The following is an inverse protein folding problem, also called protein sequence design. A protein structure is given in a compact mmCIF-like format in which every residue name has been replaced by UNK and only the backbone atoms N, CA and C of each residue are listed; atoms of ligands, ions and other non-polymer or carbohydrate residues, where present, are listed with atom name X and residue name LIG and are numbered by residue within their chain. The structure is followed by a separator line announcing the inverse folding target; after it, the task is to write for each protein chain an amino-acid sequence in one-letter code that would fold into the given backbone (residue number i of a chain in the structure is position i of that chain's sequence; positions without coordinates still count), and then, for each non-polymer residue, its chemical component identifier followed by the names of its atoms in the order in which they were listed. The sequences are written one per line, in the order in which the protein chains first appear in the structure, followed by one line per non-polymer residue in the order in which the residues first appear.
data_IF_325761905838
#
_entry.id   IF_325761905838
#
_cell.length_a   1.000
_cell.length_b   1.000
_cell.length_c   1.000
_cell.angle_alpha   90.00
_cell.angle_beta   90.00
_cell.angle_gamma   90.00
#
_symmetry.space_group_name_H-M   'P 1'
#
loop_
_entity.id
_entity.type
_entity.pdbx_description
1 polymer ?
#
# COMPACT_ATOMS: atom_id res chain seq x y z
N UNK A 1 -3.43 63.76 5.18
CA UNK A 1 -2.57 64.30 6.54
C UNK A 1 -2.09 62.77 7.31
N UNK A 2 -0.53 62.55 6.68
CA UNK A 2 0.23 62.96 7.88
C UNK A 2 0.56 62.28 9.18
N UNK A 3 1.90 61.48 9.18
CA UNK A 3 2.31 61.04 10.09
C UNK A 3 3.03 59.51 9.76
N UNK A 4 4.05 59.35 9.55
CA UNK A 4 5.15 59.90 10.04
C UNK A 4 5.76 59.45 11.29
N UNK A 5 7.19 58.94 11.27
CA UNK A 5 8.36 58.87 12.12
C UNK A 5 7.86 57.46 13.65
N UNK A 6 8.94 56.98 13.02
CA UNK A 6 10.38 56.80 13.80
C UNK A 6 11.19 55.39 13.93
N UNK A 7 12.25 55.47 13.28
CA UNK A 7 13.35 54.94 13.04
C UNK A 7 14.28 54.59 14.23
N UNK A 8 14.71 53.79 14.42
CA UNK A 8 15.65 53.82 15.79
C UNK A 8 16.74 52.64 15.37
N UNK A 9 18.06 53.03 15.31
CA UNK A 9 19.24 52.24 14.98
C UNK A 9 19.90 51.96 16.13
N UNK A 10 20.56 50.98 16.64
CA UNK A 10 21.80 50.93 17.75
C UNK A 10 22.51 49.56 17.59
N UNK A 11 23.94 50.36 17.01
CA UNK A 11 24.77 49.36 17.31
C UNK A 11 25.46 48.45 18.51
N UNK A 12 25.84 47.31 18.16
CA UNK A 12 26.42 46.95 19.52
C UNK A 12 27.57 45.44 18.58
N UNK A 13 28.73 46.34 18.76
CA UNK A 13 29.94 45.54 18.07
C UNK A 13 30.53 45.15 20.07
N UNK A 14 30.87 43.48 19.64
CA UNK A 14 31.49 42.98 21.05
C UNK A 14 32.27 41.76 20.53
N UNK A 15 33.36 41.77 19.89
CA UNK A 15 34.58 40.40 19.82
C UNK A 15 34.27 39.90 21.61
N UNK A 16 34.42 38.83 21.25
CA UNK A 16 35.40 37.73 22.59
C UNK A 16 35.94 36.40 21.64
N UNK A 17 37.16 36.91 21.51
CA UNK A 17 38.32 36.35 21.61
C UNK A 17 38.28 34.61 22.42
N UNK A 18 37.44 33.23 22.08
CA UNK A 18 37.57 32.16 22.88
C UNK A 18 39.17 31.76 22.15
N UNK A 19 40.29 31.91 22.77
CA UNK A 19 41.39 30.69 22.52
C UNK A 19 40.60 29.48 23.76
N UNK A 20 40.71 27.97 23.10
CA UNK A 20 41.46 27.47 23.99
C UNK A 20 41.12 26.14 23.06
N UNK A 21 42.20 25.20 23.05
CA UNK A 21 42.33 23.57 23.37
C UNK A 21 41.85 22.94 21.54
N UNK A 22 42.78 23.05 21.02
CA UNK A 22 43.02 22.03 20.32
C UNK A 22 43.20 20.60 20.55
N UNK A 23 42.74 20.47 21.00
CA UNK A 23 43.01 18.59 21.60
C UNK A 23 43.07 17.90 20.11
N UNK A 24 44.14 17.04 20.25
CA UNK A 24 44.55 15.96 18.82
C UNK A 24 42.99 15.05 18.95
N UNK A 25 42.32 15.18 18.23
CA UNK A 25 41.80 14.42 17.32
C UNK A 25 41.94 13.18 16.88
N UNK A 26 43.21 12.11 17.61
CA UNK A 26 43.06 10.87 16.77
C UNK A 26 41.95 9.89 16.15
N UNK A 27 42.38 10.74 14.48
CA UNK A 27 41.33 10.26 14.00
C UNK A 27 42.15 8.33 13.91
N UNK A 28 40.81 7.49 15.36
CA UNK A 28 40.50 6.51 15.35
C UNK A 28 39.42 6.49 14.16
N UNK A 29 40.43 5.81 12.98
CA UNK A 29 39.32 5.15 12.12
C UNK A 29 38.80 4.16 12.62
N UNK A 30 37.35 3.99 12.49
CA UNK A 30 36.17 3.50 12.93
C UNK A 30 36.69 2.44 11.87
N UNK A 31 37.58 1.61 12.23
CA UNK A 31 37.30 0.48 10.73
C UNK A 31 36.09 -0.02 11.26
N UNK A 32 35.14 -0.23 10.29
CA UNK A 32 33.27 -0.98 10.42
C UNK A 32 33.94 -2.16 10.62
N UNK A 33 33.84 -2.55 11.84
CA UNK A 33 33.72 -3.81 11.79
C UNK A 33 32.84 -4.49 10.93
N UNK A 34 33.27 -5.07 10.04
CA UNK A 34 32.36 -6.03 9.35
C UNK A 34 31.63 -7.09 10.61
N UNK A 35 30.87 -6.62 10.89
CA UNK A 35 29.98 -7.70 11.88
C UNK A 35 29.78 -9.16 11.16
N UNK A 36 30.68 -10.01 12.01
CA UNK A 36 29.72 -11.33 11.62
C UNK A 36 28.48 -11.29 11.85
N UNK A 37 27.16 -10.99 10.67
CA UNK A 37 25.81 -10.81 10.71
C UNK A 37 25.72 -12.67 11.07
N UNK A 38 25.64 -13.10 12.47
CA UNK A 38 24.83 -13.97 12.56
C UNK A 38 23.53 -14.34 11.59
N UNK A 39 23.62 -15.46 10.87
CA UNK A 39 23.03 -15.59 9.47
C UNK A 39 21.60 -14.82 9.54
N UNK A 40 20.88 -14.75 8.95
CA UNK A 40 19.25 -14.00 8.91
C UNK A 40 18.47 -15.21 8.95
N UNK A 41 17.06 -15.06 9.32
CA UNK A 41 16.42 -15.99 9.73
C UNK A 41 16.21 -16.80 7.88
N UNK A 42 16.24 -15.93 6.76
CA UNK A 42 16.07 -16.49 5.43
C UNK A 42 17.61 -17.37 5.48
N UNK A 43 18.67 -16.79 5.53
CA UNK A 43 20.36 -17.32 5.42
C UNK A 43 20.08 -18.87 6.10
N UNK A 44 19.60 -19.01 7.50
CA UNK A 44 19.30 -20.11 8.02
C UNK A 44 18.36 -20.85 7.57
N UNK A 45 17.21 -20.60 7.00
CA UNK A 45 16.09 -21.39 7.41
C UNK A 45 15.97 -21.62 5.42
N UNK A 46 16.16 -20.69 4.29
CA UNK A 46 15.59 -20.98 3.24
C UNK A 46 17.16 -20.84 2.23
N UNK A 47 18.35 -20.27 2.68
CA UNK A 47 19.99 -19.98 2.11
C UNK A 47 20.24 -21.10 1.74
N UNK A 48 20.22 -22.23 2.33
CA UNK A 48 20.70 -23.72 2.19
C UNK A 48 20.04 -24.18 1.04
N UNK A 49 19.12 -24.10 0.36
CA UNK A 49 18.14 -24.84 -0.77
C UNK A 49 17.76 -23.22 -2.12
N UNK A 50 17.87 -22.55 -1.37
CA UNK A 50 17.85 -20.92 -2.50
C UNK A 50 19.02 -20.31 -2.66
N UNK A 51 19.23 -19.68 -3.82
CA UNK A 51 20.19 -18.55 -4.11
C UNK A 51 19.32 -17.27 -4.24
N UNK A 52 19.56 -16.18 -3.87
CA UNK A 52 18.79 -14.76 -3.52
C UNK A 52 18.83 -14.05 -5.10
N UNK A 53 19.22 -14.65 -6.15
CA UNK A 53 19.27 -14.24 -7.48
C UNK A 53 17.83 -14.45 -8.01
N UNK A 54 17.29 -14.05 -8.14
CA UNK A 54 16.00 -13.66 -9.16
C UNK A 54 14.72 -13.64 -8.20
N UNK A 55 14.77 -12.97 -7.54
CA UNK A 55 13.12 -12.31 -5.80
C UNK A 55 12.58 -11.25 -6.86
N UNK A 56 12.84 -10.61 -7.95
CA UNK A 56 12.34 -9.39 -8.72
C UNK A 56 11.37 -9.35 -9.55
N UNK A 57 10.82 -10.55 -9.89
CA UNK A 57 9.78 -10.69 -10.49
C UNK A 57 8.31 -11.58 -10.19
N UNK A 58 8.27 -11.89 -9.20
CA UNK A 58 6.87 -12.54 -8.36
C UNK A 58 6.11 -11.17 -7.96
N UNK A 59 4.76 -11.28 -8.06
CA UNK A 59 4.16 -10.71 -7.54
C UNK A 59 3.77 -10.76 -6.08
N UNK A 60 3.62 -9.53 -5.05
CA UNK A 60 3.44 -9.70 -3.63
C UNK A 60 2.80 -11.02 -3.08
N UNK A 61 1.87 -10.93 -3.61
CA UNK A 61 0.49 -11.89 -2.88
C UNK A 61 1.18 -13.36 -3.62
N UNK A 62 2.07 -13.56 -4.34
CA UNK A 62 2.65 -14.95 -4.60
C UNK A 62 4.01 -14.82 -3.94
N UNK A 63 4.55 -14.28 -3.08
CA UNK A 63 5.85 -14.11 -2.09
C UNK A 63 4.58 -14.69 -0.57
N UNK A 64 3.54 -13.80 -0.87
CA UNK A 64 2.88 -14.37 0.85
C UNK A 64 2.28 -15.72 0.84
N UNK A 65 1.49 -16.29 -0.34
CA UNK A 65 0.94 -17.46 -0.65
C UNK A 65 2.11 -18.77 -0.72
N UNK A 66 3.52 -18.30 -1.51
CA UNK A 66 4.28 -18.64 -1.33
C UNK A 66 5.04 -19.46 0.31
N UNK A 67 5.24 -18.28 0.78
CA UNK A 67 5.48 -18.31 2.60
C UNK A 67 4.63 -19.54 3.06
N UNK A 68 3.53 -19.01 2.70
CA UNK A 68 2.33 -20.11 3.32
C UNK A 68 2.58 -21.78 2.91
N UNK A 69 2.70 -21.76 1.95
CA UNK A 69 2.69 -23.04 1.46
C UNK A 69 4.25 -23.25 1.72
N UNK A 70 5.09 -22.96 1.51
CA UNK A 70 6.59 -23.37 1.86
C UNK A 70 6.67 -23.52 3.60
N UNK A 71 5.78 -22.55 4.64
CA UNK A 71 5.90 -22.57 6.24
C UNK A 71 5.13 -23.90 6.44
N UNK A 72 4.34 -24.46 5.71
CA UNK A 72 3.75 -25.73 6.18
C UNK A 72 4.50 -26.86 5.88
N UNK A 73 5.44 -26.89 4.37
CA UNK A 73 6.43 -27.76 4.42
C UNK A 73 8.37 -27.86 5.63
N UNK A 74 8.42 -26.48 5.90
CA UNK A 74 9.82 -26.43 6.86
C UNK A 74 9.19 -25.77 8.03
N UNK A 75 8.15 -26.48 8.10
CA UNK A 75 7.19 -26.23 9.44
C UNK A 75 7.70 -24.68 10.68
N UNK A 76 7.31 -23.39 9.74
CA UNK A 76 7.90 -22.32 10.08
C UNK A 76 6.37 -21.77 10.89
N UNK A 77 6.87 -21.27 11.97
CA UNK A 77 5.63 -20.51 12.77
C UNK A 77 5.60 -18.62 11.90
N UNK A 78 4.18 -18.95 12.65
CA UNK A 78 3.72 -17.49 11.78
C UNK A 78 4.96 -16.03 12.44
N UNK A 79 5.33 -16.44 13.54
CA UNK A 79 6.62 -15.12 14.03
C UNK A 79 7.74 -15.90 13.01
N UNK A 80 8.27 -16.80 13.12
CA UNK A 80 9.34 -16.85 11.69
C UNK A 80 8.54 -16.14 10.12
N UNK A 81 7.62 -16.62 9.67
CA UNK A 81 7.58 -16.14 8.58
C UNK A 81 7.40 -14.69 8.69
N UNK A 82 6.97 -14.17 9.51
CA UNK A 82 7.34 -12.54 9.77
C UNK A 82 8.35 -11.69 9.23
N UNK A 83 9.53 -12.50 10.53
CA UNK A 83 10.88 -12.58 9.78
C UNK A 83 11.88 -12.73 8.68
N UNK A 84 10.85 -13.56 8.42
CA UNK A 84 11.41 -13.85 7.01
C UNK A 84 10.82 -12.78 5.76
N UNK A 85 9.52 -12.65 6.25
CA UNK A 85 8.87 -11.56 5.31
C UNK A 85 9.75 -9.63 5.59
N UNK A 86 10.38 -9.57 6.72
CA UNK A 86 10.92 -8.98 7.00
C UNK A 86 12.33 -8.67 6.35
N UNK A 87 12.67 -9.60 6.31
CA UNK A 87 14.61 -9.83 5.94
C UNK A 87 14.09 -9.72 4.12
N UNK A 88 13.53 -10.08 3.41
CA UNK A 88 12.94 -9.72 1.97
C UNK A 88 12.57 -8.29 2.03
N UNK A 89 11.98 -7.60 2.92
CA UNK A 89 11.37 -6.36 3.08
C UNK A 89 12.84 -5.11 3.25
N UNK A 90 13.82 -6.01 3.93
CA UNK A 90 15.20 -5.18 4.03
C UNK A 90 16.24 -4.72 3.01
N UNK A 91 16.45 -5.99 2.19
CA UNK A 91 16.91 -6.36 1.32
C UNK A 91 16.19 -5.99 -0.24
N UNK A 92 15.41 -6.00 -0.50
CA UNK A 92 14.22 -5.53 -1.32
C UNK A 92 13.62 -4.28 -1.56
N UNK A 93 14.00 -3.27 -1.53
CA UNK A 93 12.90 -2.07 -1.23
C UNK A 93 12.02 -2.05 -2.09
N UNK A 94 11.79 -2.45 -3.62
CA UNK A 94 10.53 -2.82 -4.43
C UNK A 94 9.37 -3.55 -3.36
N UNK A 95 10.46 -4.87 -3.39
CA UNK A 95 9.21 -6.21 -3.22
C UNK A 95 8.82 -5.61 -1.69
N UNK A 96 9.58 -5.20 -0.44
CA UNK A 96 9.58 -4.63 0.61
C UNK A 96 8.34 -3.73 0.49
N UNK A 97 8.22 -3.08 -0.36
CA UNK A 97 7.13 -1.99 -0.27
C UNK A 97 6.10 -2.43 -0.67
N UNK A 98 6.09 -2.91 -1.73
CA UNK A 98 4.57 -3.60 -2.76
C UNK A 98 4.24 -4.69 -1.02
N UNK A 99 5.24 -5.34 -0.55
CA UNK A 99 4.65 -6.10 0.63
C UNK A 99 3.67 -6.06 1.79
N UNK A 100 4.87 -4.92 2.06
CA UNK A 100 4.13 -4.00 3.30
C UNK A 100 2.95 -3.12 2.83
N UNK A 101 2.48 -2.76 1.37
CA UNK A 101 1.69 -2.47 0.91
C UNK A 101 0.11 -3.66 1.00
N UNK A 102 0.51 -4.67 0.91
CA UNK A 102 -0.45 -5.89 0.33
C UNK A 102 -0.98 -6.43 2.16
N UNK A 103 0.01 -6.11 3.31
CA UNK A 103 -0.01 -6.66 4.37
C UNK A 103 -1.15 -5.27 4.88
N UNK A 104 -0.88 -3.95 4.54
CA UNK A 104 -2.03 -3.26 4.63
C UNK A 104 -2.79 -2.84 4.53
N UNK A 105 -3.37 -3.18 3.08
CA UNK A 105 -4.43 -3.59 2.53
C UNK A 105 -5.18 -4.78 2.84
N UNK A 106 -4.41 -5.70 3.45
CA UNK A 106 -5.81 -7.21 4.63
C UNK A 106 -6.38 -6.37 5.48
N UNK A 107 -5.09 -5.95 6.02
CA UNK A 107 -5.62 -5.18 7.58
C UNK A 107 -6.90 -4.55 7.25
N UNK A 108 -6.68 -3.27 6.13
CA UNK A 108 -7.67 -2.42 5.93
C UNK A 108 -8.89 -3.26 5.39
N UNK A 109 -9.19 -4.08 4.72
CA UNK A 109 -10.10 -5.51 4.08
C UNK A 109 -11.10 -5.83 4.83
N UNK A 110 -10.09 -6.19 6.10
CA UNK A 110 -10.50 -7.03 7.38
C UNK A 110 -10.93 -6.26 8.33
N UNK A 111 -10.75 -5.12 8.31
CA UNK A 111 -11.32 -4.13 9.63
C UNK A 111 -12.71 -3.28 9.07
N UNK A 112 -12.19 -3.24 7.46
CA UNK A 112 -13.62 -2.28 7.57
C UNK A 112 -14.57 -2.84 6.29
N UNK A 113 -14.35 -3.70 5.99
CA UNK A 113 -15.56 -4.51 5.17
C UNK A 113 -16.40 -5.59 5.93
N UNK A 114 -16.70 -5.06 7.49
CA UNK A 114 -17.32 -6.06 8.19
C UNK A 114 -18.94 -5.20 7.89
N UNK A 115 -18.72 -4.03 8.21
CA UNK A 115 -20.42 -3.42 8.58
C UNK A 115 -20.41 -2.53 7.34
N UNK A 116 -19.38 -2.65 5.80
CA UNK A 116 -19.98 -2.33 4.57
C UNK A 116 -18.60 -2.26 3.51
N UNK A 117 -19.38 -1.61 2.52
CA UNK A 117 -18.10 -2.22 1.25
C UNK A 117 -16.73 -0.99 1.67
N UNK A 118 -15.80 -1.68 1.97
CA UNK A 118 -14.72 -0.60 1.85
C UNK A 118 -14.36 -0.21 1.23
N UNK A 119 -15.11 0.02 0.04
CA UNK A 119 -14.80 0.89 -1.18
C UNK A 119 -15.32 1.52 -1.02
N UNK A 120 -16.14 1.96 -0.20
CA UNK A 120 -16.65 3.86 -0.48
C UNK A 120 -16.11 5.15 -0.03
N UNK A 121 -14.62 4.77 0.79
CA UNK A 121 -14.03 5.48 1.09
C UNK A 121 -12.44 5.81 -0.39
N UNK A 122 -12.95 4.91 -1.51
CA UNK A 122 -12.14 5.25 -2.76
C UNK A 122 -13.56 5.73 -3.65
N UNK A 123 -14.48 6.69 -3.48
CA UNK A 123 -15.06 6.93 -4.36
C UNK A 123 -15.63 8.12 -4.19
N UNK A 124 -14.67 9.04 -3.47
CA UNK A 124 -14.81 10.90 -3.56
C UNK A 124 -13.29 10.73 -3.18
N UNK A 125 -12.49 11.53 -3.89
CA UNK A 125 -11.00 12.39 -3.43
C UNK A 125 -11.17 12.93 -2.16
N UNK A 126 -10.11 12.78 -1.20
CA UNK A 126 -10.30 12.76 0.30
C UNK A 126 -9.00 13.58 0.64
N UNK A 127 -8.92 14.60 1.14
CA UNK A 127 -7.54 15.02 1.75
C UNK A 127 -7.18 14.28 3.12
N UNK A 128 -5.73 14.44 3.19
CA UNK A 128 -5.39 13.55 4.37
C UNK A 128 -6.45 13.75 5.77
N UNK A 129 -6.35 14.64 5.93
CA UNK A 129 -7.50 15.15 7.64
C UNK A 129 -8.75 14.61 7.37
N UNK A 130 -9.74 14.37 6.07
CA UNK A 130 -10.76 14.13 5.73
C UNK A 130 -10.79 12.11 6.21
N UNK A 131 -9.50 11.87 5.52
CA UNK A 131 -9.22 10.58 5.58
C UNK A 131 -8.58 10.48 7.20
N UNK A 132 -7.91 10.94 7.85
CA UNK A 132 -7.97 10.89 9.30
C UNK A 132 -9.32 11.20 10.37
N UNK A 133 -10.35 11.84 9.80
CA UNK A 133 -11.36 11.99 10.30
C UNK A 133 -12.48 10.43 10.15
N UNK A 134 -12.18 10.41 8.97
CA UNK A 134 -12.86 9.33 8.93
C UNK A 134 -12.58 7.53 9.75
N UNK A 135 -10.88 7.94 9.50
CA UNK A 135 -10.33 6.52 10.13
C UNK A 135 -10.96 6.52 11.73
N UNK A 136 -10.93 7.46 12.34
CA UNK A 136 -11.21 7.70 13.70
C UNK A 136 -12.67 7.93 14.19
N UNK A 137 -13.43 8.21 13.56
CA UNK A 137 -14.91 7.93 13.60
C UNK A 137 -15.53 6.73 13.34
N UNK A 138 -14.58 5.67 12.52
CA UNK A 138 -14.98 4.49 12.74
C UNK A 138 -14.70 3.39 13.79
N UNK A 139 -13.38 4.10 13.63
CA UNK A 139 -12.89 3.20 15.45
C UNK A 139 -13.90 3.55 16.32
N UNK A 140 -13.78 4.60 16.73
CA UNK A 140 -15.23 5.11 17.84
C UNK A 140 -16.02 4.74 17.29
N UNK A 141 -16.94 4.11 16.51
CA UNK A 141 -17.99 3.13 16.20
C UNK A 141 -18.22 1.61 16.52
N UNK A 142 -16.54 1.28 16.44
CA UNK A 142 -16.77 -0.04 17.02
C UNK A 142 -15.31 -0.12 17.58
N UNK A 143 -14.88 0.47 18.65
CA UNK A 143 -13.76 0.74 19.64
C UNK A 143 -12.53 -0.64 19.73
N UNK A 144 -13.66 -1.72 20.15
CA UNK A 144 -12.82 -2.89 20.12
C UNK A 144 -12.66 -3.83 19.04
N UNK A 145 -12.76 -3.07 17.89
CA UNK A 145 -12.09 -3.63 16.53
C UNK A 145 -11.18 -2.65 16.01
N UNK A 146 -10.71 -1.51 15.99
CA UNK A 146 -10.05 -0.82 15.37
C UNK A 146 -9.02 -0.48 16.32
N UNK A 147 -7.77 -1.04 16.92
CA UNK A 147 -6.91 -0.24 17.94
C UNK A 147 -6.13 0.97 16.98
N UNK A 148 -5.53 1.75 18.08
CA UNK A 148 -5.08 2.42 17.88
C UNK A 148 -3.67 2.46 16.64
N UNK A 149 -3.02 1.15 16.53
CA UNK A 149 -2.07 0.73 15.99
C UNK A 149 -3.05 0.59 14.63
N UNK A 150 -3.69 0.04 14.79
CA UNK A 150 -4.52 -0.57 13.21
C UNK A 150 -4.87 0.74 12.24
N UNK A 151 -5.89 1.44 13.38
CA UNK A 151 -6.13 3.10 13.02
C UNK A 151 -5.03 3.69 11.92
N UNK A 152 -3.97 3.44 12.42
CA UNK A 152 -2.65 4.61 12.17
C UNK A 152 -1.72 3.62 10.82
N UNK A 153 -2.38 2.20 10.67
CA UNK A 153 -1.59 1.42 9.40
C UNK A 153 -2.61 2.02 8.23
N UNK A 154 -3.85 1.36 8.50
CA UNK A 154 -5.44 1.95 8.20
C UNK A 154 -5.02 3.19 7.02
N UNK A 155 -4.69 4.31 8.09
CA UNK A 155 -4.28 5.52 7.68
C UNK A 155 -2.95 5.54 6.90
N UNK A 156 -2.34 5.17 6.77
CA UNK A 156 -0.71 5.08 6.39
C UNK A 156 -1.00 4.76 4.47
N UNK A 157 -1.70 3.27 5.29
CA UNK A 157 -2.34 2.84 3.71
C UNK A 157 -3.02 4.02 2.69
N UNK A 158 -3.83 4.50 3.49
CA UNK A 158 -5.28 5.31 2.37
C UNK A 158 -4.29 6.75 1.74
N UNK A 159 -3.17 6.97 2.39
CA UNK A 159 -2.41 8.03 2.08
C UNK A 159 -1.45 7.60 1.04
N UNK A 160 -0.65 6.45 1.09
CA UNK A 160 0.40 6.06 0.65
C UNK A 160 0.32 5.32 -0.82
N UNK A 161 -1.02 4.70 -0.57
CA UNK A 161 -0.88 3.29 -1.52
C UNK A 161 -2.20 2.95 -1.53
N UNK A 162 -3.07 2.89 -0.83
CA UNK A 162 -4.56 2.48 -0.86
C UNK A 162 -4.74 2.72 -2.85
N UNK A 163 -5.69 2.06 -3.58
CA UNK A 163 -6.43 2.46 -4.96
C UNK A 163 -6.67 3.35 -4.84
N UNK A 164 -6.50 4.51 -5.05
CA UNK A 164 -7.74 6.43 -4.47
C UNK A 164 -7.10 6.76 -3.74
N UNK A 165 -6.20 6.62 -3.40
CA UNK A 165 -5.13 7.60 -2.26
C UNK A 165 -4.62 8.83 -2.84
N UNK A 166 -4.12 8.67 -4.15
CA UNK A 166 -3.32 9.57 -5.19
C UNK A 166 -4.69 9.36 -6.54
N UNK A 167 -5.34 10.51 -7.11
CA UNK A 167 -5.87 11.02 -7.69
C UNK A 167 -5.11 9.94 -8.43
N UNK A 168 -5.72 9.10 -9.08
CA UNK A 168 -6.12 8.24 -10.58
C UNK A 168 -5.97 9.04 -11.92
N UNK A 169 -4.54 9.53 -12.59
CA UNK A 169 -4.50 10.40 -13.82
C UNK A 169 -5.07 9.28 -14.72
N UNK A 170 -6.32 9.71 -14.88
CA UNK A 170 -6.87 8.88 -16.36
C UNK A 170 -6.35 8.93 -17.34
N UNK A 171 -5.46 8.13 -17.92
CA UNK A 171 -4.91 7.86 -19.02
C UNK A 171 -5.99 6.94 -19.73
N UNK A 172 -5.55 7.49 -20.93
CA UNK A 172 -6.59 6.77 -22.16
C UNK A 172 -5.65 5.22 -22.43
N UNK A 173 -6.63 3.83 -22.23
CA UNK A 173 -6.27 2.19 -22.06
C UNK A 173 -6.08 1.62 -23.69
N UNK A 174 -4.73 1.72 -24.19
CA UNK A 174 -4.79 1.20 -25.88
C UNK A 174 -5.22 -0.32 -25.50
N UNK A 175 -5.88 -1.10 -26.06
CA UNK A 175 -6.32 -2.47 -26.19
C UNK A 175 -7.23 -3.05 -25.91
N UNK A 176 -7.52 -4.35 -26.17
CA UNK A 176 -9.02 -4.93 -26.50
C UNK A 176 -9.56 -5.31 -25.14
N UNK A 177 -11.51 -5.64 -25.13
CA UNK A 177 -12.21 -5.86 -24.03
C UNK A 177 -11.04 -6.03 -22.88
N UNK A 178 -10.65 -7.47 -22.94
CA UNK A 178 -10.23 -7.69 -21.43
C UNK A 178 -8.68 -6.69 -21.18
N UNK A 179 -8.19 -6.08 -21.44
CA UNK A 179 -7.10 -5.26 -21.13
C UNK A 179 -7.75 -4.03 -20.25
N UNK A 180 -8.83 -3.76 -21.02
CA UNK A 180 -9.66 -2.41 -20.67
C UNK A 180 -10.58 -3.03 -19.25
N UNK A 181 -10.87 -3.95 -19.16
CA UNK A 181 -11.42 -4.91 -17.38
C UNK A 181 -10.08 -4.86 -16.99
N UNK A 182 -9.09 -5.21 -17.08
CA UNK A 182 -7.95 -5.51 -16.61
C UNK A 182 -7.80 -4.19 -15.39
N UNK A 183 -7.11 -3.53 -16.50
CA UNK A 183 -7.10 -1.94 -16.62
C UNK A 183 -7.77 -1.22 -15.52
N UNK A 184 -9.47 -1.04 -15.95
CA UNK A 184 -10.39 -0.32 -14.98
C UNK A 184 -10.63 -0.48 -13.72
N UNK A 185 -11.22 -2.05 -13.72
CA UNK A 185 -11.49 -2.81 -12.91
C UNK A 185 -10.36 -3.27 -11.19
N UNK A 186 -9.50 -3.16 -11.96
CA UNK A 186 -7.91 -3.40 -11.24
C UNK A 186 -7.65 -2.29 -10.47
N UNK A 187 -8.17 -0.86 -10.60
CA UNK A 187 -7.47 0.68 -10.06
C UNK A 187 -8.22 1.09 -8.97
N UNK A 188 -9.58 -0.03 -8.23
CA UNK A 188 -10.04 0.33 -6.68
C UNK A 188 -10.14 -0.80 -5.89
N UNK A 189 -10.10 -2.14 -6.60
CA UNK A 189 -10.07 -3.39 -6.11
C UNK A 189 -8.93 -4.44 -6.55
N UNK A 190 -9.33 -5.31 -5.74
CA UNK A 190 -9.02 -6.65 -6.96
C UNK A 190 -10.07 -7.19 -7.72
N UNK A 191 -9.48 -7.69 -9.14
CA UNK A 191 -10.88 -9.08 -9.93
C UNK A 191 -10.88 -9.97 -9.43
N UNK A 192 -10.25 -10.90 -8.12
CA UNK A 192 -11.00 -11.56 -7.63
C UNK A 192 -12.76 -11.73 -7.12
N UNK A 193 -12.98 -10.40 -6.88
CA UNK A 193 -14.05 -10.19 -6.89
C UNK A 193 -15.13 -10.08 -7.25
N UNK A 194 -14.41 -10.48 -8.97
CA UNK A 194 -15.15 -10.25 -10.17
C UNK A 194 -15.55 -11.57 -10.37
N UNK A 195 -14.89 -12.49 -10.01
CA UNK A 195 -14.76 -13.67 -10.43
C UNK A 195 -15.98 -14.49 -9.23
N UNK A 196 -15.11 -14.20 -8.05
CA UNK A 196 -16.43 -14.80 -7.24
C UNK A 196 -17.61 -14.02 -7.07
N UNK A 197 -17.71 -13.26 -7.52
CA UNK A 197 -19.26 -12.81 -7.72
C UNK A 197 -19.78 -13.43 -9.08
N UNK A 198 -19.12 -13.73 -10.08
CA UNK A 198 -19.92 -14.75 -11.32
C UNK A 198 -19.78 -16.19 -10.61
N UNK A 199 -19.01 -16.91 -10.21
CA UNK A 199 -19.28 -18.06 -9.17
C UNK A 199 -20.38 -18.21 -8.13
N UNK A 200 -20.42 -17.31 -7.49
CA UNK A 200 -21.52 -17.34 -6.35
C UNK A 200 -22.73 -17.02 -7.06
N UNK A 201 -23.16 -16.61 -7.86
CA UNK A 201 -24.70 -16.66 -8.44
C UNK A 201 -25.07 -17.54 -9.07
N UNK A 202 -24.12 -18.59 -9.88
CA UNK A 202 -24.45 -19.90 -10.47
C UNK A 202 -24.97 -19.77 -12.07
N UNK A 203 -25.62 -18.37 -12.52
CA UNK A 203 -25.67 -17.76 -13.66
C UNK A 203 -25.01 -16.60 -13.82
N UNK A 204 -25.17 -16.13 -15.28
CA UNK A 204 -24.54 -14.88 -15.56
C UNK A 204 -25.03 -13.69 -14.80
N UNK A 205 -24.35 -12.64 -14.02
CA UNK A 205 -25.05 -11.75 -12.95
C UNK A 205 -25.20 -11.10 -13.76
N UNK A 206 -25.86 -9.78 -13.53
CA UNK A 206 -26.63 -8.80 -14.69
C UNK A 206 -25.19 -7.34 -14.50
N UNK A 207 -24.13 -7.62 -15.58
CA UNK A 207 -22.96 -7.19 -16.04
C UNK A 207 -23.56 -5.77 -16.09
N UNK A 208 -24.74 -5.72 -16.75
CA UNK A 208 -24.46 -3.72 -16.65
C UNK A 208 -25.40 -3.54 -16.16
N UNK A 209 -25.85 -3.55 -14.95
CA UNK A 209 -26.02 -2.89 -13.80
C UNK A 209 -25.01 -2.90 -13.17
N UNK A 210 -24.15 -3.98 -13.15
CA UNK A 210 -22.83 -3.65 -12.01
C UNK A 210 -21.75 -2.65 -12.99
N UNK A 211 -21.53 -2.60 -14.22
CA UNK A 211 -20.96 -1.69 -14.82
C UNK A 211 -21.51 -0.29 -14.69
N UNK A 212 -22.68 -0.44 -15.38
CA UNK A 212 -23.41 1.41 -14.94
C UNK A 212 -23.32 1.81 -13.59
N UNK A 213 -23.35 0.89 -12.48
CA UNK A 213 -23.00 1.33 -11.01
C UNK A 213 -21.56 1.76 -10.59
N UNK A 214 -20.35 1.09 -11.30
CA UNK A 214 -19.33 1.36 -11.09
C UNK A 214 -19.01 2.95 -11.87
N UNK A 215 -19.73 3.08 -13.27
CA UNK A 215 -19.33 4.13 -13.79
C UNK A 215 -20.25 5.12 -13.04
N UNK A 216 -21.14 5.10 -12.23
CA UNK A 216 -21.60 6.30 -11.87
C UNK A 216 -21.06 6.09 -10.37
N UNK A 217 -20.30 5.58 -9.75
CA UNK A 217 -19.75 6.11 -8.42
C UNK A 217 -18.01 6.28 -9.02
N UNK A 218 -17.39 6.42 -10.28
CA UNK A 218 -15.95 6.93 -10.67
C UNK A 218 -16.22 7.38 -12.22
N UNK A 219 -17.44 8.57 -12.64
CA UNK A 219 -17.90 9.14 -13.72
C UNK A 219 -16.48 9.61 -14.61
N UNK A 220 -15.59 10.15 -14.12
CA UNK A 220 -14.69 10.45 -14.91
C UNK A 220 -13.82 9.52 -15.25
N UNK A 221 -13.60 7.87 -14.87
CA UNK A 221 -13.00 6.98 -14.41
C UNK A 221 -12.55 5.71 -15.79
N UNK A 222 -14.10 5.70 -16.18
CA UNK A 222 -14.49 4.89 -17.21
C UNK A 222 -15.41 5.35 -17.84
N UNK A 223 -15.15 6.15 -19.42
CA UNK A 223 -15.86 6.27 -20.34
C UNK A 223 -17.08 4.98 -20.93
N UNK A 224 -18.10 5.97 -21.21
CA UNK A 224 -18.94 5.01 -22.23
C UNK A 224 -18.64 4.18 -22.79
N UNK A 225 -17.48 4.24 -23.66
CA UNK A 225 -16.95 3.08 -24.56
C UNK A 225 -16.15 2.37 -24.02
N UNK A 226 -15.68 2.58 -23.06
CA UNK A 226 -15.00 1.24 -21.67
C UNK A 226 -15.84 0.95 -21.02
N UNK A 227 -17.20 1.37 -20.78
CA UNK A 227 -17.99 0.68 -19.99
C UNK A 227 -18.44 -0.66 -21.15
N UNK A 228 -18.50 -0.31 -21.84
CA UNK A 228 -18.87 -0.72 -23.62
C UNK A 228 -17.95 -2.32 -23.85
N UNK A 229 -17.17 -1.94 -23.48
CA UNK A 229 -15.54 -2.99 -23.89
C UNK A 229 -15.51 -3.51 -22.60
N UNK A 230 -16.05 -3.04 -21.44
CA UNK A 230 -15.62 -3.97 -20.16
C UNK A 230 -16.92 -4.69 -19.93
N UNK A 231 -18.35 -4.35 -20.54
CA UNK A 231 -19.18 -5.12 -20.16
C UNK A 231 -19.52 -6.52 -21.44
N UNK A 232 -18.88 -6.26 -22.72
CA UNK A 232 -18.58 -7.23 -23.72
C UNK A 232 -17.17 -8.16 -23.26
N UNK A 233 -16.32 -7.64 -22.64
CA UNK A 233 -16.09 -8.92 -21.59
C UNK A 233 -16.68 -9.27 -20.73
N UNK A 234 -17.11 -8.40 -20.04
CA UNK A 234 -17.90 -9.68 -18.70
C UNK A 234 -18.94 -11.02 -19.13
N UNK A 235 -19.35 -10.34 -20.24
CA UNK A 235 -20.65 -11.70 -21.26
C UNK A 235 -20.42 -12.98 -21.43
N UNK A 236 -18.81 -12.85 -21.95
CA UNK A 236 -17.77 -14.05 -22.18
C UNK A 236 -17.15 -14.83 -21.21
N UNK A 237 -17.18 -14.37 -19.47
CA UNK A 237 -17.02 -14.77 -18.52
C UNK A 237 -17.64 -16.32 -18.64
N UNK A 238 -17.42 -17.52 -17.76
CA UNK A 238 -18.21 -18.59 -17.42
C UNK A 238 -17.83 -18.80 -15.99
N UNK A 239 -18.60 -19.12 -15.20
CA UNK A 239 -18.46 -19.58 -13.94
C UNK A 239 -17.39 -20.55 -14.06
N UNK A 240 -16.78 -21.05 -12.72
CA UNK A 240 -15.83 -22.31 -12.74
C UNK A 240 -16.62 -23.34 -12.66
N UNK A 241 -15.88 -24.49 -13.58
CA UNK A 241 -16.83 -25.68 -13.60
C UNK A 241 -17.51 -26.58 -12.00
#
# INVERSE_FOLDING_TARGET
MRTVIKTILITGIRSLLFFVGFLGLTVSSIVYSQTDSDPTAFEKRCGQCHKLDGATELVPLAWLERLGKMGSVVDLSDEEQAEVLSFFQHHNQRAAKVVAMTLERQLFEKKCSLCHSPDRVFIQTMEQEQLQAIVKRMQSRVPDWISDQDASVILRYLLEGAPGGKRLVRKEVEGGPEIVFRKRCSACHTLERVYLYLDSMGQKPPWEAVVKRMQGRAPTWISEKEAQQILGYLRTLKPAP
#
